data_IF_577210472930
#
_entry.id   IF_577210472930
#
_cell.length_a   1.000
_cell.length_b   1.000
_cell.length_c   1.000
_cell.angle_alpha   90.00
_cell.angle_beta   90.00
_cell.angle_gamma   90.00
#
_symmetry.space_group_name_H-M   'P 1'
#
loop_
_entity.id
_entity.type
_entity.pdbx_description
1 polymer ?
#
# COMPACT_ATOMS: atom_id res chain seq x y z
N UNK A 1 45.71 15.43 -4.17
CA UNK A 1 46.36 16.03 -3.26
C UNK A 1 45.98 14.99 -2.24
N UNK A 2 47.27 14.27 -2.14
CA UNK A 2 48.52 14.18 -0.94
C UNK A 2 47.68 14.05 0.04
N UNK A 3 48.12 12.35 0.61
CA UNK A 3 49.67 12.13 1.73
C UNK A 3 50.20 10.84 1.08
N UNK A 4 51.41 10.74 0.84
CA UNK A 4 52.44 9.62 0.74
C UNK A 4 53.54 10.10 1.47
N UNK A 5 54.68 9.58 2.02
CA UNK A 5 55.90 9.47 2.23
C UNK A 5 56.04 9.76 3.42
N UNK A 6 56.60 9.49 5.22
CA UNK A 6 57.19 9.71 5.61
C UNK A 6 58.79 8.60 6.04
N UNK A 7 59.81 9.11 6.27
CA UNK A 7 60.96 8.02 6.62
C UNK A 7 62.04 7.57 5.34
N UNK A 8 62.73 8.23 5.28
CA UNK A 8 64.07 7.73 4.50
C UNK A 8 65.54 9.44 5.54
N UNK A 9 65.70 9.11 6.38
CA UNK A 9 67.39 9.51 6.24
C UNK A 9 67.39 9.50 8.18
N UNK A 10 68.65 8.50 8.00
CA UNK A 10 70.10 9.01 9.16
C UNK A 10 70.75 8.22 9.07
N UNK A 11 71.78 8.37 8.29
CA UNK A 11 73.54 7.58 8.15
C UNK A 11 74.44 8.63 8.96
N UNK A 12 75.28 7.74 9.50
CA UNK A 12 77.04 8.07 9.63
C UNK A 12 76.55 9.16 10.90
N UNK A 13 77.32 8.63 12.33
CA UNK A 13 79.14 8.16 12.18
C UNK A 13 79.40 8.46 13.63
N UNK A 14 80.23 6.94 14.68
CA UNK A 14 81.22 7.62 15.34
C UNK A 14 81.90 6.27 15.45
N UNK A 15 83.65 6.42 15.81
CA UNK A 15 84.30 5.16 15.11
C UNK A 15 84.98 4.80 16.71
N UNK A 16 85.59 3.60 16.62
CA UNK A 16 86.57 3.30 17.34
C UNK A 16 86.55 2.82 19.51
N UNK A 17 86.82 1.93 19.27
CA UNK A 17 88.07 1.75 20.14
C UNK A 17 88.39 -0.22 19.71
N UNK A 18 89.68 -0.52 19.59
CA UNK A 18 90.09 -1.68 19.66
C UNK A 18 90.77 -2.33 21.10
N UNK A 19 90.71 -3.63 21.24
CA UNK A 19 91.42 -4.20 21.69
C UNK A 19 91.11 -5.97 21.71
N UNK A 20 91.56 -7.25 21.41
CA UNK A 20 91.88 -8.22 21.01
C UNK A 20 91.42 -9.60 22.09
N UNK A 21 90.85 -10.77 21.23
CA UNK A 21 91.24 -12.33 20.87
C UNK A 21 90.60 -13.08 22.11
N UNK A 22 90.64 -14.50 22.44
CA UNK A 22 90.61 -15.39 21.33
C UNK A 22 89.38 -16.42 21.56
N UNK A 23 89.18 -17.04 20.40
CA UNK A 23 88.69 -18.52 20.61
C UNK A 23 87.09 -18.86 20.43
N UNK A 24 87.23 -19.64 19.26
CA UNK A 24 86.45 -21.04 18.78
C UNK A 24 85.02 -21.38 19.15
N UNK A 25 83.86 -21.26 18.06
CA UNK A 25 83.17 -22.33 18.49
C UNK A 25 82.10 -22.14 17.37
N UNK A 26 82.04 -22.42 16.01
CA UNK A 26 81.12 -22.90 15.25
C UNK A 26 80.10 -22.36 14.33
N UNK A 27 80.24 -22.00 13.03
CA UNK A 27 79.41 -21.40 12.61
C UNK A 27 77.66 -22.41 12.19
N UNK A 28 77.19 -21.62 13.40
CA UNK A 28 75.60 -22.21 13.19
C UNK A 28 75.20 -21.08 12.38
N UNK A 29 74.61 -21.76 11.27
CA UNK A 29 73.69 -21.48 9.89
C UNK A 29 72.51 -20.41 10.79
N UNK A 30 72.29 -19.42 10.64
CA UNK A 30 71.56 -18.43 10.75
C UNK A 30 70.05 -18.74 9.57
N UNK A 31 70.10 -19.43 8.86
CA UNK A 31 69.02 -19.59 8.16
C UNK A 31 67.69 -20.24 9.02
N UNK A 32 67.45 -20.92 10.27
CA UNK A 32 65.95 -21.50 10.89
C UNK A 32 65.30 -19.97 11.37
N UNK A 33 65.95 -19.18 11.07
CA UNK A 33 65.00 -17.86 12.22
C UNK A 33 64.02 -17.04 10.77
N UNK A 34 64.57 -17.34 9.87
CA UNK A 34 63.88 -16.78 8.93
C UNK A 34 62.69 -17.67 8.41
N UNK A 35 63.09 -19.30 8.15
CA UNK A 35 62.42 -20.44 7.96
C UNK A 35 61.05 -20.41 9.06
N UNK A 36 61.61 -20.66 10.09
CA UNK A 36 60.54 -21.20 11.13
C UNK A 36 59.20 -19.88 11.07
N UNK A 37 59.29 -18.48 11.17
CA UNK A 37 58.25 -17.39 10.99
C UNK A 37 57.31 -17.92 9.91
N UNK A 38 58.45 -18.09 8.58
CA UNK A 38 57.39 -18.10 6.78
C UNK A 38 57.13 -19.35 6.86
N UNK A 39 57.03 -20.58 7.58
CA UNK A 39 56.47 -21.55 7.52
C UNK A 39 55.21 -21.41 8.09
N UNK A 40 55.38 -20.80 9.36
CA UNK A 40 53.81 -20.24 9.68
C UNK A 40 53.34 -19.74 9.09
N UNK A 41 53.42 -18.26 8.99
CA UNK A 41 52.75 -17.04 8.32
C UNK A 41 52.64 -17.17 7.06
N UNK A 42 53.11 -17.95 6.01
CA UNK A 42 52.75 -18.14 4.77
C UNK A 42 51.37 -18.51 4.60
N UNK A 43 51.57 -20.20 5.34
CA UNK A 43 50.57 -21.30 5.59
C UNK A 43 49.09 -20.29 5.97
N UNK A 44 49.35 -19.43 6.87
CA UNK A 44 48.72 -18.48 7.59
C UNK A 44 47.44 -17.47 7.16
N UNK A 45 48.58 -16.67 6.37
CA UNK A 45 48.14 -16.15 5.60
C UNK A 45 47.33 -16.26 4.07
N UNK A 46 47.99 -17.43 3.76
CA UNK A 46 46.82 -18.44 2.50
C UNK A 46 45.66 -19.19 3.17
N UNK A 47 46.00 -19.33 4.63
CA UNK A 47 44.79 -19.85 4.93
C UNK A 47 43.49 -18.93 5.05
N UNK A 48 43.84 -17.51 5.82
CA UNK A 48 43.17 -15.90 5.59
C UNK A 48 42.48 -15.31 4.64
N UNK A 49 43.47 -15.34 3.15
CA UNK A 49 43.35 -15.05 2.13
C UNK A 49 41.94 -15.79 1.58
N UNK A 50 42.20 -17.16 1.87
CA UNK A 50 40.82 -18.16 1.24
C UNK A 50 40.05 -18.07 2.19
N UNK A 51 39.85 -18.04 3.41
CA UNK A 51 38.90 -17.63 4.25
C UNK A 51 38.15 -15.93 3.70
N UNK A 52 38.48 -15.09 3.60
CA UNK A 52 37.59 -14.16 2.83
C UNK A 52 37.15 -14.51 1.93
N UNK A 53 37.97 -15.40 0.50
CA UNK A 53 37.19 -15.47 -0.41
C UNK A 53 35.96 -16.44 -0.60
N UNK A 54 36.29 -17.18 0.42
CA UNK A 54 34.71 -18.34 0.88
C UNK A 54 33.79 -17.29 1.50
N UNK A 55 34.19 -16.42 2.19
CA UNK A 55 32.81 -15.65 3.02
C UNK A 55 32.23 -14.66 2.11
N UNK A 56 33.40 -14.06 1.28
CA UNK A 56 32.70 -13.44 -0.39
C UNK A 56 32.03 -14.02 -0.87
N UNK A 57 31.87 -15.35 -1.04
CA UNK A 57 30.82 -16.07 -1.76
C UNK A 57 29.65 -16.17 -1.29
N UNK A 58 29.59 -16.47 -0.27
CA UNK A 58 28.49 -16.34 1.14
C UNK A 58 27.87 -15.08 0.86
N UNK A 59 28.34 -14.19 0.90
CA UNK A 59 27.76 -12.72 1.20
C UNK A 59 27.53 -12.43 -0.06
N UNK A 60 27.90 -12.61 -1.68
CA UNK A 60 27.63 -12.48 -2.43
C UNK A 60 26.27 -12.91 -2.63
N UNK A 61 25.79 -14.41 -1.99
CA UNK A 61 25.01 -14.89 -2.61
C UNK A 61 24.01 -14.21 -1.69
N UNK A 62 23.71 -14.44 -0.21
CA UNK A 62 23.07 -13.83 0.64
C UNK A 62 22.74 -12.15 0.19
N UNK A 63 23.55 -11.08 -0.85
CA UNK A 63 23.17 -10.24 -0.87
C UNK A 63 22.16 -10.27 -2.48
N UNK A 64 22.35 -11.40 -3.19
CA UNK A 64 21.38 -11.71 -4.14
C UNK A 64 20.15 -12.31 -3.81
N UNK A 65 20.23 -12.63 -2.61
CA UNK A 65 19.14 -13.68 -1.94
C UNK A 65 18.29 -12.42 -1.34
N UNK A 66 18.73 -11.36 -0.31
CA UNK A 66 17.78 -10.03 0.09
C UNK A 66 17.71 -9.30 -1.22
N UNK A 67 18.22 -8.74 -2.31
CA UNK A 67 17.69 -7.96 -3.46
C UNK A 67 16.50 -8.82 -4.04
N UNK A 68 16.39 -10.10 -3.90
CA UNK A 68 15.55 -11.09 -4.78
C UNK A 68 14.10 -10.68 -4.20
N UNK A 69 13.98 -10.92 -2.73
CA UNK A 69 13.02 -10.52 -1.54
C UNK A 69 12.65 -8.92 -1.63
N UNK A 70 13.50 -8.62 -1.50
CA UNK A 70 13.29 -6.57 -1.52
C UNK A 70 12.04 -6.86 -2.77
N UNK A 71 12.59 -6.98 -4.02
CA UNK A 71 11.79 -6.87 -5.24
C UNK A 71 10.82 -7.55 -5.49
N UNK A 72 11.04 -8.34 -4.72
CA UNK A 72 9.22 -9.26 -4.73
C UNK A 72 8.24 -8.70 -3.56
N UNK A 73 8.87 -8.54 -2.54
CA UNK A 73 8.27 -8.24 -1.61
C UNK A 73 7.46 -6.46 -2.20
N UNK A 74 8.09 -5.50 -3.10
CA UNK A 74 7.80 -4.42 -3.06
C UNK A 74 6.89 -4.71 -4.16
N UNK A 75 7.29 -5.56 -5.11
CA UNK A 75 6.28 -5.81 -6.34
C UNK A 75 5.07 -5.87 -5.92
N UNK A 76 4.78 -7.07 -4.85
CA UNK A 76 3.44 -7.67 -4.11
C UNK A 76 2.61 -6.74 -3.26
N UNK A 77 3.23 -5.58 -2.62
CA UNK A 77 3.03 -4.80 -1.92
C UNK A 77 2.22 -3.52 -2.67
N UNK A 78 2.77 -3.20 -3.91
CA UNK A 78 2.70 -2.63 -5.02
C UNK A 78 1.03 -3.00 -5.59
N UNK A 79 0.41 -4.24 -5.19
CA UNK A 79 -0.85 -4.69 -6.05
C UNK A 79 -1.50 -4.06 -4.20
N UNK A 80 -1.19 -4.10 -3.28
CA UNK A 80 -2.15 -3.66 -2.47
C UNK A 80 -2.17 -2.23 -2.09
N UNK A 81 -1.15 -1.46 -2.47
CA UNK A 81 -1.29 0.18 -2.74
C UNK A 81 -2.01 0.66 -3.79
N UNK A 82 -1.77 -0.17 -4.79
CA UNK A 82 -2.71 0.24 -5.96
C UNK A 82 -4.41 -0.39 -5.67
N UNK A 83 -4.68 -1.08 -5.00
CA UNK A 83 -6.35 -1.25 -4.69
C UNK A 83 -6.67 -0.32 -3.19
N UNK A 84 -5.99 -0.22 -2.74
CA UNK A 84 -6.43 0.71 -1.38
C UNK A 84 -5.98 2.15 -2.55
N UNK A 85 -5.28 2.92 -3.33
CA UNK A 85 -5.15 3.93 -3.55
C UNK A 85 -7.02 4.24 -4.50
N UNK A 86 -6.98 2.77 -5.62
CA UNK A 86 -8.11 2.83 -6.15
C UNK A 86 -9.46 3.15 -5.20
N UNK A 87 -10.22 1.76 -4.40
CA UNK A 87 -10.80 2.51 -3.68
C UNK A 87 -11.07 3.86 -3.48
N UNK A 88 -10.01 4.17 -2.44
CA UNK A 88 -10.04 6.43 -2.09
C UNK A 88 -10.71 6.63 -3.25
N UNK A 89 -10.18 6.69 -4.65
CA UNK A 89 -10.73 7.02 -5.53
C UNK A 89 -12.26 6.94 -6.08
N UNK A 90 -13.04 5.76 -6.14
CA UNK A 90 -14.33 5.02 -6.00
C UNK A 90 -14.83 5.88 -4.79
N UNK A 91 -14.48 5.76 -3.76
CA UNK A 91 -15.17 6.27 -2.51
C UNK A 91 -15.27 7.79 -2.26
N UNK A 92 -14.27 8.29 -2.82
CA UNK A 92 -14.54 10.19 -2.58
C UNK A 92 -14.14 10.79 -3.95
N UNK A 93 -13.32 10.70 -4.63
CA UNK A 93 -13.21 11.85 -5.01
C UNK A 93 -13.64 12.03 -6.42
N UNK A 94 -13.67 10.67 -7.30
CA UNK A 94 -14.78 10.42 -8.53
C UNK A 94 -16.30 10.73 -8.18
N UNK A 95 -16.57 10.33 -6.90
CA UNK A 95 -18.18 11.13 -6.66
C UNK A 95 -18.37 12.41 -6.70
N UNK A 96 -17.28 12.53 -5.97
CA UNK A 96 -17.25 14.35 -5.24
C UNK A 96 -17.16 15.47 -7.14
N UNK A 97 -16.26 14.51 -8.04
CA UNK A 97 -15.75 15.50 -9.23
C UNK A 97 -16.89 15.26 -10.07
N UNK A 98 -17.59 13.96 -10.49
CA UNK A 98 -18.73 13.30 -11.18
C UNK A 98 -20.29 14.66 -10.77
N UNK A 99 -20.63 14.86 -9.55
CA UNK A 99 -21.74 15.29 -9.28
C UNK A 99 -21.21 16.80 -9.35
N UNK A 100 -19.78 17.43 -8.92
CA UNK A 100 -19.84 18.67 -9.21
C UNK A 100 -19.89 19.33 -10.46
N UNK A 101 -19.47 18.54 -11.23
CA UNK A 101 -19.31 18.29 -13.05
C UNK A 101 -20.88 18.47 -13.49
N UNK A 102 -21.47 17.93 -12.91
CA UNK A 102 -23.07 17.47 -13.57
C UNK A 102 -23.80 18.53 -12.61
N UNK A 103 -23.71 18.92 -11.87
CA UNK A 103 -24.57 19.45 -10.86
C UNK A 103 -24.26 21.32 -9.99
N UNK A 104 -22.88 21.47 -10.42
CA UNK A 104 -22.49 22.63 -9.64
C UNK A 104 -23.45 23.93 -10.70
N UNK A 105 -23.81 25.07 -9.74
CA UNK A 105 -24.54 25.97 -10.52
C UNK A 105 -23.37 27.09 -10.64
N UNK A 106 -23.02 27.35 -11.82
CA UNK A 106 -22.72 28.86 -12.88
C UNK A 106 -23.81 29.64 -12.40
N UNK A 107 -23.99 30.87 -12.52
CA UNK A 107 -25.10 31.86 -11.86
C UNK A 107 -25.96 31.48 -12.34
N UNK A 108 -26.59 30.80 -13.76
CA UNK A 108 -27.41 30.70 -14.31
C UNK A 108 -28.55 29.33 -13.80
N UNK A 109 -27.61 28.41 -13.29
CA UNK A 109 -28.60 26.99 -13.63
C UNK A 109 -29.06 26.63 -11.71
N UNK A 110 -29.57 27.63 -10.84
CA UNK A 110 -30.04 27.59 -9.69
C UNK A 110 -31.50 27.20 -9.92
N UNK A 111 -32.19 26.11 -9.01
CA UNK A 111 -33.49 26.28 -8.91
C UNK A 111 -34.34 26.99 -7.72
N UNK A 112 -34.98 27.35 -8.35
CA UNK A 112 -36.30 28.30 -7.98
C UNK A 112 -36.69 27.86 -6.48
N UNK A 113 -36.54 28.45 -5.32
CA UNK A 113 -37.91 28.03 -4.39
C UNK A 113 -38.82 28.72 -3.97
N UNK A 114 -39.54 27.56 -3.86
CA UNK A 114 -41.34 27.70 -4.22
C UNK A 114 -42.03 29.16 -3.33
N UNK A 115 -40.99 29.42 -1.86
CA UNK A 115 -41.94 30.55 -1.23
C UNK A 115 -41.11 32.05 -1.50
N UNK A 116 -40.33 32.05 -2.73
CA UNK A 116 -39.52 32.93 -3.06
C UNK A 116 -38.41 33.56 -2.63
N UNK A 117 -37.68 32.76 -1.11
CA UNK A 117 -36.97 32.99 -0.81
C UNK A 117 -35.79 32.79 -1.63
N UNK A 118 -35.41 32.52 -2.70
CA UNK A 118 -34.55 32.78 -3.48
C UNK A 118 -34.19 31.45 -3.74
N UNK A 119 -32.58 30.76 -4.26
CA UNK A 119 -32.51 29.65 -4.76
C UNK A 119 -31.79 28.55 -4.67
N UNK A 120 -31.72 27.49 -4.87
CA UNK A 120 -30.66 26.22 -4.07
C UNK A 120 -30.03 25.32 -5.57
N UNK A 121 -28.80 25.21 -5.47
CA UNK A 121 -27.95 24.81 -6.79
C UNK A 121 -28.21 23.32 -6.33
N UNK A 122 -28.69 22.33 -7.34
CA UNK A 122 -28.88 21.11 -7.46
C UNK A 122 -27.54 20.16 -6.72
N UNK A 123 -26.64 20.78 -6.79
CA UNK A 123 -25.15 19.99 -5.70
C UNK A 123 -25.03 20.54 -4.54
N UNK A 124 -25.94 21.26 -4.09
CA UNK A 124 -26.01 21.46 -2.03
C UNK A 124 -26.99 20.62 -1.94
N UNK A 125 -27.94 20.89 -2.86
CA UNK A 125 -29.15 20.40 -2.72
C UNK A 125 -29.32 18.70 -2.19
N UNK A 126 -28.33 17.98 -3.24
CA UNK A 126 -28.08 16.26 -3.16
C UNK A 126 -27.13 16.26 -2.22
N UNK A 127 -26.12 17.38 -2.04
CA UNK A 127 -24.87 16.43 -0.75
C UNK A 127 -25.61 16.86 0.80
N UNK A 128 -26.57 18.03 1.10
CA UNK A 128 -27.77 17.93 2.61
C UNK A 128 -28.44 16.95 2.55
N UNK A 129 -28.96 15.78 1.58
CA UNK A 129 -29.24 14.35 1.99
C UNK A 129 -27.90 12.97 2.18
N UNK A 130 -27.13 13.49 2.45
CA UNK A 130 -25.89 12.63 2.12
C UNK A 130 -25.93 11.95 0.86
N UNK A 131 -26.48 12.11 -0.53
CA UNK A 131 -26.08 11.54 -1.89
C UNK A 131 -24.69 11.31 -1.93
N UNK A 132 -24.37 12.18 -2.04
CA UNK A 132 -22.26 11.75 -2.50
C UNK A 132 -21.64 12.45 -1.26
N UNK A 133 -20.09 12.18 -1.34
CA UNK A 133 -19.44 12.86 -0.69
C UNK A 133 -18.51 13.98 -1.40
N UNK A 134 -18.68 15.35 -0.38
CA UNK A 134 -18.21 16.91 -0.59
C UNK A 134 -16.53 16.95 -0.02
N UNK A 135 -15.73 17.57 -0.76
CA UNK A 135 -14.84 18.22 -0.57
C UNK A 135 -15.23 19.41 0.72
N UNK A 136 -14.66 19.06 1.97
CA UNK A 136 -15.15 20.08 2.72
C UNK A 136 -14.73 21.78 2.14
N UNK A 137 -13.15 21.84 1.55
CA UNK A 137 -12.77 23.28 1.26
C UNK A 137 -13.27 23.63 0.13
N UNK A 138 -14.61 23.00 -0.58
CA UNK A 138 -14.91 23.33 -1.75
C UNK A 138 -15.79 24.55 -2.40
N UNK A 139 -15.78 25.19 -3.39
CA UNK A 139 -15.82 26.49 -3.56
C UNK A 139 -17.59 26.32 -4.41
N UNK A 140 -18.18 27.26 -4.26
CA UNK A 140 -19.57 27.38 -5.08
C UNK A 140 -18.97 28.19 -6.15
N UNK A 141 -19.82 27.66 -6.93
CA UNK A 141 -19.58 28.12 -8.48
C UNK A 141 -18.20 28.28 -9.75
N UNK A 142 -17.30 27.33 -9.11
CA UNK A 142 -16.19 27.24 -9.22
C UNK A 142 -16.14 25.48 -9.64
N UNK A 143 -15.38 24.78 -10.56
CA UNK A 143 -15.11 23.80 -10.92
C UNK A 143 -14.07 23.02 -9.98
N UNK A 144 -14.05 21.69 -9.82
CA UNK A 144 -13.55 20.92 -8.65
C UNK A 144 -12.25 21.21 -8.55
N UNK A 145 -11.63 21.50 -7.57
CA UNK A 145 -10.46 21.97 -7.33
C UNK A 145 -9.26 20.71 -7.66
N UNK A 146 -8.11 20.83 -8.18
CA UNK A 146 -7.18 20.18 -8.35
C UNK A 146 -6.80 19.89 -6.39
N UNK A 147 -6.20 18.84 -5.83
CA UNK A 147 -6.13 18.29 -4.53
C UNK A 147 -4.86 17.70 -4.07
N UNK A 148 -4.43 17.86 -5.71
CA UNK A 148 -2.97 16.87 -5.30
C UNK A 148 -2.06 17.51 -4.44
N UNK A 149 -1.58 19.16 -4.27
CA UNK A 149 -1.18 19.55 -3.07
C UNK A 149 -1.61 19.39 -1.66
N UNK A 150 -2.47 18.79 -1.68
CA UNK A 150 -3.44 18.65 0.02
C UNK A 150 -2.99 17.43 0.61
N UNK A 151 -2.65 17.57 1.64
CA UNK A 151 -2.37 15.84 1.87
C UNK A 151 -2.82 15.39 2.21
N UNK A 152 -4.18 16.10 2.82
CA UNK A 152 -5.49 15.20 3.20
C UNK A 152 -6.52 15.35 2.78
N UNK A 153 -6.94 14.65 2.10
CA UNK A 153 -8.54 14.91 1.21
C UNK A 153 -9.38 14.94 2.01
N UNK A 154 -9.85 15.77 3.16
CA UNK A 154 -11.39 16.32 3.76
C UNK A 154 -12.93 16.20 2.96
N UNK A 155 -12.66 14.63 2.26
CA UNK A 155 -13.79 14.36 1.31
C UNK A 155 -14.66 13.54 2.76
N UNK A 156 -16.22 13.97 2.53
CA UNK A 156 -17.04 13.22 3.25
C UNK A 156 -18.50 13.30 2.85
N UNK A 157 -19.28 12.70 3.30
CA UNK A 157 -20.42 12.64 3.18
C UNK A 157 -21.45 13.78 4.21
N UNK A 158 -22.27 14.90 4.23
CA UNK A 158 -23.12 15.11 4.85
C UNK A 158 -23.81 14.26 5.61
N UNK A 159 -23.46 13.64 6.92
CA UNK A 159 -24.27 12.73 7.41
C UNK A 159 -25.77 13.00 8.60
N UNK A 160 -26.09 14.21 8.07
CA UNK A 160 -27.18 14.86 8.75
C UNK A 160 -28.35 14.11 9.03
N UNK A 161 -28.18 13.31 7.90
CA UNK A 161 -29.95 12.33 7.29
C UNK A 161 -28.90 11.05 6.99
N UNK A 162 -27.36 10.93 7.49
CA UNK A 162 -26.79 9.84 7.06
C UNK A 162 -26.45 9.12 8.13
N UNK A 163 -27.18 9.43 9.42
CA UNK A 163 -25.65 8.94 10.79
C UNK A 163 -25.04 7.87 10.64
N UNK A 164 -23.32 7.57 10.87
CA UNK A 164 -22.85 6.98 10.44
C UNK A 164 -22.20 6.17 9.25
N UNK A 165 -22.47 7.17 8.25
CA UNK A 165 -22.06 6.90 6.80
C UNK A 165 -20.40 7.22 6.92
N UNK A 166 -20.17 8.10 7.64
CA UNK A 166 -18.51 8.53 7.75
C UNK A 166 -17.84 7.82 8.68
N UNK A 167 -18.53 6.59 9.38
CA UNK A 167 -17.71 5.48 10.47
C UNK A 167 -16.92 4.71 9.75
N UNK A 168 -16.19 3.83 10.11
CA UNK A 168 -15.28 2.45 9.76
C UNK A 168 -16.11 1.46 10.60
N UNK A 169 -16.39 0.17 10.36
CA UNK A 169 -17.59 0.28 9.09
C UNK A 169 -18.50 1.24 9.46
N UNK A 170 -18.77 1.67 7.61
CA UNK A 170 -19.89 2.81 7.77
C UNK A 170 -21.42 2.09 7.81
N UNK A 171 -22.57 2.87 8.38
CA UNK A 171 -23.93 2.63 8.58
C UNK A 171 -24.38 3.26 7.36
N UNK A 172 -25.07 1.75 6.12
CA UNK A 172 -25.48 2.64 5.66
C UNK A 172 -26.78 1.61 5.85
N UNK A 173 -27.66 2.69 5.24
CA UNK A 173 -29.43 2.52 5.20
C UNK A 173 -29.51 1.67 4.50
N UNK A 174 -30.82 0.73 4.30
CA UNK A 174 -31.26 0.11 2.99
C UNK A 174 -31.71 0.54 2.08
N UNK A 175 -32.21 1.82 2.52
CA UNK A 175 -33.41 3.05 1.52
C UNK A 175 -32.31 4.36 1.63
N UNK A 176 -32.55 4.77 0.28
CA UNK A 176 -31.87 6.30 0.39
C UNK A 176 -32.79 7.01 -0.64
N UNK A 177 -33.66 8.46 0.64
CA UNK A 177 -34.06 9.59 0.04
C UNK A 177 -33.33 10.87 -0.81
N UNK A 178 -33.12 10.53 -2.00
CA UNK A 178 -32.33 11.41 -2.60
C UNK A 178 -32.76 12.51 -2.94
N UNK A 179 -34.11 13.12 -2.85
CA UNK A 179 -34.87 14.41 -2.66
C UNK A 179 -35.49 14.10 -1.36
N UNK A 180 -35.79 14.84 -0.64
CA UNK A 180 -36.63 14.65 0.25
C UNK A 180 -37.90 15.40 0.16
N UNK A 181 -39.24 14.86 1.28
CA UNK A 181 -40.18 15.78 1.12
C UNK A 181 -40.69 17.29 1.35
N UNK A 182 -39.30 17.66 1.95
CA UNK A 182 -38.96 18.95 2.43
C UNK A 182 -38.53 20.29 1.04
N UNK A 183 -37.64 19.01 0.64
CA UNK A 183 -36.97 19.68 -1.11
C UNK A 183 -37.50 19.83 -1.95
N UNK A 184 -38.72 18.40 -2.23
CA UNK A 184 -39.76 18.24 -3.20
C UNK A 184 -41.19 19.38 -2.99
N UNK A 185 -41.48 20.04 -1.50
CA UNK A 185 -42.29 21.01 -1.42
C UNK A 185 -41.99 22.33 -1.79
N UNK A 186 -40.32 22.56 -1.53
CA UNK A 186 -40.01 24.21 -1.24
C UNK A 186 -38.88 24.52 -2.35
N UNK A 187 -39.03 23.38 -3.16
CA UNK A 187 -37.59 23.49 -4.31
C UNK A 187 -38.81 23.02 -5.62
N UNK A 188 -38.53 24.12 -6.52
CA UNK A 188 -39.34 24.41 -8.33
C UNK A 188 -38.90 23.01 -8.62
N UNK A 189 -38.38 21.67 -8.56
CA UNK A 189 -38.65 20.11 -8.83
C UNK A 189 -39.69 19.73 -9.56
N UNK A 190 -39.52 19.29 -10.79
CA UNK A 190 -40.71 18.90 -11.52
C UNK A 190 -40.44 17.39 -11.53
N UNK A 191 -41.17 16.25 -11.74
CA UNK A 191 -41.15 14.73 -11.40
C UNK A 191 -40.05 14.35 -12.58
N UNK A 192 -40.23 15.22 -13.88
CA UNK A 192 -38.78 14.70 -15.08
C UNK A 192 -37.26 15.05 -14.52
N UNK A 193 -37.53 16.07 -14.42
CA UNK A 193 -35.87 16.48 -13.60
C UNK A 193 -35.28 15.73 -12.22
N UNK A 194 -36.30 15.02 -11.51
CA UNK A 194 -36.09 14.52 -10.29
C UNK A 194 -35.51 12.95 -10.53
N UNK A 195 -36.63 12.82 -12.00
CA UNK A 195 -36.20 11.46 -12.50
C UNK A 195 -35.33 11.32 -12.85
N UNK A 196 -34.60 12.47 -14.16
CA UNK A 196 -33.63 12.83 -14.72
C UNK A 196 -31.82 12.66 -13.35
N UNK A 197 -32.02 13.26 -12.24
CA UNK A 197 -31.39 12.97 -10.98
C UNK A 197 -31.41 11.92 -10.69
N UNK A 198 -32.18 10.96 -10.14
CA UNK A 198 -32.32 9.60 -10.15
C UNK A 198 -31.32 9.00 -10.91
N UNK A 199 -31.52 8.78 -12.10
CA UNK A 199 -31.16 8.06 -13.44
C UNK A 199 -29.62 8.19 -13.08
N UNK A 200 -29.10 9.49 -13.52
CA UNK A 200 -28.08 9.80 -13.01
C UNK A 200 -27.36 9.31 -11.87
N UNK A 201 -27.31 9.72 -11.02
CA UNK A 201 -27.08 8.90 -9.63
C UNK A 201 -26.93 7.27 -9.59
N UNK A 202 -28.18 6.66 -10.11
CA UNK A 202 -28.17 5.32 -10.44
C UNK A 202 -26.86 4.62 -11.22
N UNK A 203 -26.70 5.29 -12.46
CA UNK A 203 -25.70 5.16 -13.10
C UNK A 203 -24.21 5.19 -12.93
N UNK A 204 -23.99 6.67 -12.05
CA UNK A 204 -22.67 7.06 -11.15
C UNK A 204 -22.00 5.77 -10.65
N UNK A 205 -22.91 5.13 -9.83
CA UNK A 205 -22.84 4.76 -8.17
C UNK A 205 -23.29 3.13 -9.06
N UNK A 206 -23.82 2.66 -10.19
CA UNK A 206 -23.42 1.47 -10.99
C UNK A 206 -21.89 0.76 -11.60
N UNK A 207 -21.48 2.13 -12.14
CA UNK A 207 -20.32 2.57 -12.77
C UNK A 207 -19.32 2.22 -11.51
N UNK A 208 -19.48 2.76 -10.20
CA UNK A 208 -18.63 2.82 -9.19
C UNK A 208 -18.40 1.43 -8.71
N UNK A 209 -19.43 0.94 -8.75
CA UNK A 209 -19.92 -0.55 -8.26
C UNK A 209 -19.03 -1.20 -8.92
N UNK A 210 -19.05 -1.55 -10.26
CA UNK A 210 -19.12 -2.19 -11.49
C UNK A 210 -16.78 -1.90 -11.12
N UNK A 211 -16.75 -0.64 -11.42
CA UNK A 211 -15.20 -0.50 -11.10
C UNK A 211 -14.37 -1.31 -10.17
N UNK A 212 -14.89 -1.34 -8.97
CA UNK A 212 -14.46 -1.67 -7.26
C UNK A 212 -14.92 -2.91 -7.71
N UNK A 213 -16.19 -3.85 -7.85
CA UNK A 213 -16.25 -5.11 -7.98
C UNK A 213 -14.77 -5.96 -9.12
N UNK A 214 -14.55 -5.34 -9.91
CA UNK A 214 -13.44 -5.66 -10.81
C UNK A 214 -11.82 -5.03 -10.41
N UNK A 215 -11.73 -4.47 -9.57
CA UNK A 215 -10.61 -4.07 -9.09
C UNK A 215 -10.35 -5.33 -7.77
N UNK A 216 -11.81 -5.52 -7.09
CA UNK A 216 -11.05 -6.50 -6.20
C UNK A 216 -11.23 -8.20 -6.98
N UNK A 217 -11.43 -8.47 -7.88
CA UNK A 217 -11.68 -9.37 -8.88
C UNK A 217 -10.08 -9.88 -9.07
N UNK A 218 -9.31 -8.39 -9.76
CA UNK A 218 -7.99 -8.46 -10.25
C UNK A 218 -7.14 -8.65 -9.23
N UNK A 219 -7.22 -7.72 -7.91
CA UNK A 219 -6.43 -8.07 -6.89
C UNK A 219 -6.77 -9.52 -6.22
N UNK A 220 -7.87 -9.99 -5.84
CA UNK A 220 -7.87 -11.67 -5.78
C UNK A 220 -7.17 -12.66 -6.58
N UNK A 221 -7.19 -12.74 -7.76
CA UNK A 221 -6.28 -13.17 -9.14
C UNK A 221 -5.00 -13.34 -8.33
N UNK A 222 -4.57 -11.57 -8.67
CA UNK A 222 -2.83 -11.28 -8.26
C UNK A 222 -2.14 -11.80 -7.26
N UNK A 223 -3.28 -12.23 -6.11
CA UNK A 223 -2.79 -12.42 -4.81
C UNK A 223 -3.27 -13.84 -3.90
N UNK A 224 -3.79 -14.79 -5.37
CA UNK A 224 -4.23 -16.15 -5.44
C UNK A 224 -3.24 -16.83 -4.69
N UNK A 225 -2.15 -16.68 -5.97
CA UNK A 225 -0.55 -17.88 -5.56
C UNK A 225 0.25 -16.87 -5.68
N UNK A 226 0.10 -15.41 -5.28
CA UNK A 226 0.97 -14.88 -5.26
C UNK A 226 2.30 -14.84 -6.47
N UNK A 227 1.73 -15.16 -7.70
CA UNK A 227 2.70 -14.94 -9.03
C UNK A 227 3.48 -14.31 -8.77
N UNK A 228 3.33 -12.65 -8.99
CA UNK A 228 4.26 -11.57 -8.89
C UNK A 228 5.33 -11.53 -8.03
N UNK A 229 5.10 -11.93 -6.87
CA UNK A 229 6.34 -12.16 -5.94
C UNK A 229 7.11 -13.06 -6.49
N UNK A 230 6.25 -14.67 -6.65
CA UNK A 230 7.29 -15.87 -7.07
C UNK A 230 8.28 -15.39 -8.27
N UNK A 231 7.63 -14.52 -8.89
CA UNK A 231 8.30 -14.92 -10.15
C UNK A 231 9.21 -13.73 -10.31
N UNK A 232 9.10 -12.53 -9.76
CA UNK A 232 9.99 -11.48 -8.97
C UNK A 232 11.53 -12.02 -8.52
N UNK A 233 10.98 -13.03 -7.22
CA UNK A 233 12.27 -13.65 -6.75
C UNK A 233 12.77 -14.86 -7.59
N UNK A 234 12.00 -15.54 -8.27
CA UNK A 234 12.96 -16.54 -9.21
C UNK A 234 13.70 -15.63 -10.18
N UNK A 235 13.69 -14.58 -10.68
CA UNK A 235 14.25 -14.18 -11.60
C UNK A 235 15.67 -13.44 -11.30
N UNK A 236 15.08 -13.02 -10.11
CA UNK A 236 16.22 -12.55 -8.97
C UNK A 236 17.16 -13.57 -8.48
N UNK A 237 16.45 -14.60 -7.81
CA UNK A 237 17.24 -15.23 -6.36
C UNK A 237 18.18 -16.39 -7.92
N UNK A 238 17.41 -17.16 -8.53
CA UNK A 238 17.78 -18.40 -9.83
C UNK A 238 18.63 -19.47 -9.06
N UNK A 239 17.98 -19.71 -8.19
CA UNK A 239 18.04 -21.00 -6.95
C UNK A 239 18.36 -21.76 -8.06
N UNK A 240 18.78 -23.14 -7.81
CA UNK A 240 18.54 -24.93 -8.15
C UNK A 240 17.29 -24.67 -7.49
N UNK A 241 16.94 -24.96 -6.74
CA UNK A 241 15.95 -24.92 -5.61
C UNK A 241 14.52 -24.51 -6.59
N UNK A 242 14.54 -23.33 -7.14
CA UNK A 242 13.59 -22.61 -7.56
C UNK A 242 13.70 -22.79 -8.83
N UNK A 243 14.70 -23.34 -9.99
CA UNK A 243 14.59 -23.87 -11.20
C UNK A 243 13.90 -25.08 -10.99
N UNK A 244 14.05 -26.21 -10.17
CA UNK A 244 13.87 -27.71 -10.24
C UNK A 244 12.24 -27.39 -10.11
N UNK A 245 11.74 -26.51 -9.17
CA UNK A 245 10.60 -26.52 -8.40
C UNK A 245 10.01 -24.64 -8.48
N UNK A 246 9.77 -24.13 -9.74
CA UNK A 246 9.30 -22.95 -9.86
C UNK A 246 7.61 -22.71 -9.05
N UNK A 247 7.12 -23.70 -8.24
CA UNK A 247 5.74 -23.31 -7.96
C UNK A 247 6.14 -23.18 -6.02
N UNK A 248 7.39 -23.32 -5.91
CA UNK A 248 7.87 -23.42 -4.57
C UNK A 248 8.67 -22.53 -3.72
N UNK A 249 9.24 -21.76 -5.04
CA UNK A 249 9.90 -20.44 -5.28
C UNK A 249 9.28 -19.12 -4.25
N UNK A 250 10.33 -18.59 -3.70
CA UNK A 250 9.64 -17.45 -2.31
C UNK A 250 8.19 -18.33 -1.80
N UNK A 251 8.31 -19.48 -1.52
CA UNK A 251 7.04 -19.81 -0.41
C UNK A 251 7.19 -19.70 1.38
N UNK A 252 8.68 -19.70 1.55
CA UNK A 252 8.65 -19.09 3.03
C UNK A 252 8.43 -17.83 3.10
N UNK A 253 8.74 -17.05 2.14
CA UNK A 253 8.56 -15.85 2.05
C UNK A 253 7.10 -15.15 2.52
N UNK A 254 6.11 -16.09 1.73
CA UNK A 254 4.53 -16.17 1.59
C UNK A 254 3.84 -16.52 2.31
N UNK A 255 4.53 -17.98 2.98
CA UNK A 255 3.47 -18.83 4.18
C UNK A 255 4.06 -18.32 5.28
N UNK A 256 5.26 -17.39 5.80
CA UNK A 256 5.85 -17.46 6.87
C UNK A 256 5.24 -16.23 7.66
N UNK A 257 5.50 -16.82 9.13
CA UNK A 257 4.21 -15.85 9.80
C UNK A 257 4.31 -14.76 9.88
N UNK A 258 3.50 -14.01 9.96
CA UNK A 258 3.97 -12.23 9.37
C UNK A 258 3.54 -11.97 8.10
N UNK A 259 3.23 -13.20 7.05
CA UNK A 259 3.79 -12.92 6.03
C UNK A 259 2.36 -12.82 4.54
N UNK A 260 2.65 -12.72 3.50
CA UNK A 260 1.40 -12.50 2.54
C UNK A 260 0.14 -13.49 2.64
N UNK A 261 0.56 -14.22 2.73
CA UNK A 261 -1.09 -15.52 2.68
C UNK A 261 -2.07 -15.28 4.33
N UNK A 262 -1.48 -15.06 5.52
CA UNK A 262 -1.78 -15.03 6.59
C UNK A 262 -2.57 -13.67 6.75
N UNK A 263 -2.10 -12.60 5.78
CA UNK A 263 -2.54 -10.71 6.39
C UNK A 263 -3.41 -10.47 4.78
N UNK A 264 -3.64 -11.48 4.31
CA UNK A 264 -4.16 -11.32 2.67
C UNK A 264 -5.39 -10.60 2.74
N UNK A 265 -5.78 -9.43 1.90
CA UNK A 265 -6.71 -8.43 2.23
C UNK A 265 -8.26 -9.35 1.49
N UNK A 266 -9.41 -9.76 1.86
CA UNK A 266 -10.14 -10.57 1.40
C UNK A 266 -11.63 -10.20 2.18
N UNK A 267 -12.16 -10.58 1.12
CA UNK A 267 -14.23 -10.08 0.90
C UNK A 267 -14.76 -10.97 1.99
N UNK A 268 -15.65 -11.18 2.58
CA UNK A 268 -16.13 -9.37 3.40
C UNK A 268 -15.24 -8.85 3.85
N UNK A 269 -14.22 -9.63 4.77
CA UNK A 269 -13.89 -9.83 6.25
C UNK A 269 -12.58 -8.73 6.29
N UNK A 270 -11.83 -8.07 5.67
CA UNK A 270 -11.29 -7.34 5.05
C UNK A 270 -11.78 -5.63 4.91
N UNK A 271 -12.25 -6.25 3.67
CA UNK A 271 -12.84 -5.00 2.86
C UNK A 271 -14.56 -5.86 2.27
N UNK A 272 -15.18 -4.74 2.59
CA UNK A 272 -16.57 -4.76 2.19
C UNK A 272 -17.28 -3.95 1.64
N UNK A 273 -17.75 -4.08 0.49
CA UNK A 273 -19.30 -3.09 -0.19
C UNK A 273 -20.06 -3.04 0.64
N UNK A 274 -20.47 -1.78 0.30
CA UNK A 274 -21.98 -1.27 1.17
C UNK A 274 -22.73 -0.59 -0.08
N UNK A 275 -24.16 -1.21 -0.21
CA UNK A 275 -25.54 -1.28 -0.63
C UNK A 275 -26.56 -0.65 -0.27
N UNK A 276 -27.29 0.14 -1.28
CA UNK A 276 -28.59 0.25 -0.74
C UNK A 276 -29.49 -0.53 -1.64
N UNK A 277 -31.07 -0.83 -1.02
CA UNK A 277 -31.87 -1.58 -1.89
C UNK A 277 -33.28 -0.82 -2.47
N UNK A 278 -33.06 0.66 -1.86
CA UNK A 278 -34.38 1.43 -2.57
C UNK A 278 -33.69 2.50 -2.66
N UNK A 279 -34.36 3.32 -3.15
CA UNK A 279 -34.49 4.93 -3.54
C UNK A 279 -35.36 5.44 -3.79
N UNK A 280 -36.30 6.22 -3.19
CA UNK A 280 -36.96 7.00 -2.64
C UNK A 280 -36.56 8.68 -3.34
N UNK A 281 -37.54 9.54 -3.62
CA UNK A 281 -37.66 10.44 -4.45
C UNK A 281 -38.85 11.65 -4.14
N UNK A 282 -39.25 12.37 -4.02
CA UNK A 282 -40.39 13.40 -4.16
C UNK A 282 -40.04 14.33 -5.12
N UNK A 283 -40.57 14.74 -5.80
CA UNK A 283 -41.06 15.69 -6.76
C UNK A 283 -42.91 16.67 -6.82
N UNK A 284 -42.52 17.70 -7.65
CA UNK A 284 -44.15 18.44 -8.17
C UNK A 284 -44.36 17.49 -9.02
N UNK A 285 -45.53 17.06 -9.21
CA UNK A 285 -46.12 16.10 -10.44
C UNK A 285 -47.53 17.38 -11.13
N UNK A 286 -47.30 17.55 -12.36
CA UNK A 286 -48.57 18.65 -12.67
C UNK A 286 -49.66 17.96 -12.50
N UNK A 287 -50.81 18.59 -12.14
CA UNK A 287 -52.16 18.52 -12.01
C UNK A 287 -52.81 19.81 -12.57
N UNK A 288 -54.27 19.57 -13.26
CA UNK A 288 -55.56 20.67 -13.37
C UNK A 288 -55.88 21.04 -11.77
N UNK A 289 -55.27 22.72 -12.12
CA UNK A 289 -56.28 23.03 -10.45
C UNK A 289 -55.02 24.20 -9.84
N UNK A 290 -55.41 24.83 -8.82
CA UNK A 290 -54.48 25.79 -7.56
C UNK A 290 -54.47 24.89 -6.46
N UNK A 291 -52.80 24.73 -6.58
CA UNK A 291 -51.79 24.64 -7.05
C UNK A 291 -51.68 24.20 -8.30
N UNK A 292 -51.18 24.06 -9.16
CA UNK A 292 -51.21 22.85 -10.61
C UNK A 292 -50.02 22.15 -10.04
N UNK A 293 -49.94 21.32 -9.04
CA UNK A 293 -48.98 20.74 -8.77
C UNK A 293 -49.51 20.23 -7.86
N UNK A 294 -49.25 18.75 -7.51
CA UNK A 294 -49.22 18.26 -5.53
C UNK A 294 -47.42 17.38 -5.84
N UNK A 295 -47.39 17.51 -4.64
CA UNK A 295 -46.11 16.18 -4.02
C UNK A 295 -46.38 14.75 -4.41
N UNK A 296 -45.68 14.58 -5.69
CA UNK A 296 -45.68 12.97 -5.82
C UNK A 296 -44.39 12.80 -4.75
N UNK A 297 -44.46 11.13 -4.77
CA UNK A 297 -43.33 10.21 -4.75
C UNK A 297 -43.27 9.02 -5.11
N UNK A 298 -41.53 8.51 -5.11
CA UNK A 298 -42.09 6.91 -5.98
C UNK A 298 -42.56 6.42 -5.22
N UNK A 299 -44.18 5.46 -5.20
CA UNK A 299 -43.98 4.51 -4.72
C UNK A 299 -45.04 3.47 -5.45
N UNK A 300 -44.29 2.45 -4.95
CA UNK A 300 -43.33 1.60 -4.30
C UNK A 300 -41.98 2.45 -4.48
N UNK A 301 -41.00 2.95 -3.42
CA UNK A 301 -39.91 3.04 -3.69
C UNK A 301 -39.04 2.41 -4.82
N UNK A 302 -38.10 3.14 -5.30
CA UNK A 302 -37.39 1.93 -6.42
C UNK A 302 -36.47 1.28 -6.15
N UNK A 303 -36.58 -0.21 -6.59
CA UNK A 303 -36.14 -1.44 -5.78
C UNK A 303 -34.19 -1.63 -7.29
N UNK A 304 -33.39 -1.46 -6.09
CA UNK A 304 -32.15 -1.92 -6.51
C UNK A 304 -32.43 -3.17 -7.04
N UNK A 305 -31.56 -4.00 -8.16
CA UNK A 305 -31.13 -5.29 -8.50
C UNK A 305 -30.57 -5.76 -7.31
N UNK A 306 -30.29 -7.36 -6.99
CA UNK A 306 -29.11 -7.23 -5.89
C UNK A 306 -27.71 -7.15 -6.44
N UNK A 307 -26.74 -7.17 -5.49
CA UNK A 307 -27.03 -6.99 -4.34
C UNK A 307 -27.22 -5.56 -4.10
N UNK A 308 -27.73 -4.81 -5.22
CA UNK A 308 -28.01 -3.57 -4.72
C UNK A 308 -27.01 -2.46 -5.16
N UNK A 309 -27.80 -1.12 -4.77
CA UNK A 309 -26.93 0.18 -5.90
C UNK A 309 -25.15 0.40 -4.70
N UNK A 310 -24.46 -0.15 -5.07
CA UNK A 310 -23.28 0.45 -4.47
C UNK A 310 -22.78 2.16 -3.93
N UNK A 311 -22.40 1.79 -2.66
CA UNK A 311 -22.46 3.29 -2.27
C UNK A 311 -21.18 3.52 -1.76
N UNK A 312 -20.30 3.05 -1.07
CA UNK A 312 -18.61 3.06 -1.02
C UNK A 312 -18.09 1.49 -0.34
N UNK A 313 -16.50 1.75 -0.69
CA UNK A 313 -16.68 0.18 -0.15
C UNK A 313 -15.14 0.93 0.99
N UNK A 314 -15.07 -0.08 2.25
CA UNK A 314 -14.48 -0.17 3.26
C UNK A 314 -13.90 -1.20 3.64
N UNK A 315 -12.36 -1.06 4.00
CA UNK A 315 -11.07 -1.81 4.93
C UNK A 315 -11.45 -1.58 6.11
N UNK A 316 -11.15 -2.75 7.14
CA UNK A 316 -11.28 -2.95 8.20
C UNK A 316 -9.88 -2.38 8.90
N UNK A 317 -10.19 -1.42 9.92
CA UNK A 317 -9.07 -0.84 10.55
C UNK A 317 -7.58 -1.91 10.88
N UNK A 318 -8.25 -3.30 11.54
CA UNK A 318 -7.12 -3.99 11.29
C UNK A 318 -6.68 -4.64 10.88
N UNK A 319 -6.78 -4.68 9.57
CA UNK A 319 -6.41 -4.95 7.44
C UNK A 319 -5.43 -3.66 7.25
N UNK A 320 -6.14 -2.31 7.51
CA UNK A 320 -5.11 -1.07 7.54
C UNK A 320 -3.95 -1.66 8.20
N UNK A 321 -4.15 -1.40 9.54
CA UNK A 321 -3.28 -1.17 10.93
C UNK A 321 -1.91 -2.22 10.22
N UNK A 322 -2.03 -3.73 10.07
CA UNK A 322 -1.70 -4.64 9.69
C UNK A 322 -0.67 -3.87 8.17
N UNK A 323 -1.51 -4.06 6.98
CA UNK A 323 -0.55 -3.26 5.93
C UNK A 323 0.35 -2.10 6.22
N UNK A 324 0.04 -1.13 7.56
CA UNK A 324 0.72 0.02 7.50
C UNK A 324 1.62 -0.49 8.32
N UNK A 325 2.42 -0.92 9.07
CA UNK A 325 2.98 -1.46 10.31
C UNK A 325 3.91 -2.27 9.52
N UNK A 326 3.31 -3.11 8.44
CA UNK A 326 4.15 -3.87 7.21
C UNK A 326 4.07 -5.05 7.47
N UNK A 327 4.46 -5.63 6.47
CA UNK A 327 4.27 -7.27 6.55
C UNK A 327 5.82 -8.19 6.27
N UNK A 328 6.15 -8.72 7.55
CA UNK A 328 7.87 -9.67 7.68
C UNK A 328 7.24 -10.27 7.01
N UNK A 329 8.32 -10.58 5.82
CA UNK A 329 8.65 -11.32 4.70
C UNK A 329 10.62 -12.24 4.96
N UNK A 330 9.86 -13.39 5.60
CA UNK A 330 11.08 -13.89 5.70
C UNK A 330 11.39 -15.06 4.64
N UNK A 331 12.53 -14.84 3.65
CA UNK A 331 12.74 -16.18 2.77
C UNK A 331 13.66 -17.22 3.45
N UNK A 332 14.05 -18.38 3.69
CA UNK A 332 14.85 -19.33 3.62
C UNK A 332 15.94 -19.39 2.35
N UNK A 333 16.65 -19.81 2.75
CA UNK A 333 18.10 -20.23 1.65
C UNK A 333 19.05 -21.23 1.67
N UNK A 334 19.53 -22.23 0.94
CA UNK A 334 20.29 -23.09 1.37
C UNK A 334 21.66 -22.87 0.69
N UNK A 335 22.13 -22.54 2.13
CA UNK A 335 23.94 -22.18 1.79
C UNK A 335 24.46 -23.12 1.28
N UNK A 336 25.51 -22.85 0.26
CA UNK A 336 26.38 -23.65 -0.40
C UNK A 336 27.41 -24.23 0.77
N UNK A 337 27.92 -25.32 1.15
CA UNK A 337 29.13 -26.02 1.25
C UNK A 337 30.49 -25.31 1.08
N UNK A 338 31.07 -24.16 2.15
CA UNK A 338 32.36 -23.74 2.03
C UNK A 338 33.56 -25.03 1.66
N UNK A 339 34.66 -24.87 1.29
CA UNK A 339 35.99 -25.80 1.22
C UNK A 339 36.16 -26.07 2.65
N UNK A 340 35.94 -25.35 3.47
CA UNK A 340 36.18 -25.99 5.02
C UNK A 340 34.82 -27.34 5.42
N UNK A 341 34.23 -27.00 4.69
CA UNK A 341 32.83 -28.19 4.77
C UNK A 341 32.56 -27.49 6.25
N UNK A 342 32.12 -26.66 6.93
CA UNK A 342 31.44 -25.48 7.55
C UNK A 342 30.02 -25.57 7.37
N UNK A 343 28.84 -26.25 8.03
CA UNK A 343 27.16 -26.05 7.44
C UNK A 343 26.77 -25.03 7.93
N UNK A 344 26.71 -24.05 7.38
CA UNK A 344 25.90 -22.83 7.42
C UNK A 344 23.92 -22.98 7.80
N UNK A 345 23.51 -23.87 7.29
CA UNK A 345 22.26 -24.20 7.41
C UNK A 345 21.96 -24.62 8.75
N UNK A 346 23.33 -24.94 10.01
CA UNK A 346 23.06 -25.66 11.25
C UNK A 346 23.46 -23.84 11.73
N UNK A 347 24.41 -23.28 11.48
CA UNK A 347 25.01 -22.31 12.51
C UNK A 347 24.35 -21.28 12.62
N UNK A 348 24.01 -20.77 11.41
CA UNK A 348 23.15 -19.47 11.01
C UNK A 348 21.28 -19.22 10.91
N UNK A 349 20.70 -19.99 11.59
CA UNK A 349 18.97 -20.05 11.37
C UNK A 349 18.96 -18.77 11.71
N UNK A 350 17.85 -18.68 11.17
CA UNK A 350 16.40 -17.57 11.02
C UNK A 350 16.14 -17.49 12.63
N UNK A 351 15.70 -16.06 13.10
CA UNK A 351 14.81 -16.02 13.78
C UNK A 351 13.64 -17.24 14.33
N UNK A 352 13.89 -17.47 15.67
CA UNK A 352 12.90 -18.82 15.78
C UNK A 352 11.32 -18.73 15.75
N UNK A 353 10.99 -17.17 15.73
CA UNK A 353 9.49 -17.06 15.41
C UNK A 353 9.30 -16.83 14.00
N UNK A 354 10.43 -17.19 13.12
CA UNK A 354 10.01 -17.18 11.26
C UNK A 354 9.60 -18.94 11.04
N UNK A 355 9.86 -19.27 12.26
CA UNK A 355 9.57 -21.43 11.28
C UNK A 355 10.73 -21.97 10.94
N UNK A 356 11.92 -20.79 10.23
CA UNK A 356 12.58 -21.38 9.12
C UNK A 356 14.08 -21.66 9.72
N UNK A 357 14.39 -22.76 9.59
CA UNK A 357 15.67 -23.71 10.18
C UNK A 357 16.93 -23.64 9.61
N UNK A 358 16.84 -22.88 8.55
CA UNK A 358 18.11 -22.27 7.03
C UNK A 358 17.94 -20.85 7.71
N UNK A 359 19.13 -20.81 7.43
CA UNK A 359 19.79 -18.91 6.53
C UNK A 359 18.75 -18.28 5.97
N UNK A 360 18.55 -17.43 6.72
CA UNK A 360 17.31 -16.34 5.86
C UNK A 360 17.71 -14.79 5.55
N UNK A 361 16.95 -14.12 4.59
CA UNK A 361 17.14 -12.93 4.72
C UNK A 361 15.49 -12.69 4.61
N UNK A 362 15.40 -11.50 5.18
CA UNK A 362 14.13 -10.72 5.52
C UNK A 362 13.86 -9.24 5.01
N UNK A 363 12.80 -8.75 4.72
CA UNK A 363 12.43 -7.56 4.48
C UNK A 363 11.55 -7.58 5.27
N UNK A 364 11.10 -5.99 5.70
CA UNK A 364 9.61 -5.68 6.44
C UNK A 364 9.82 -4.34 5.41
N UNK A 365 7.71 -4.70 4.65
CA UNK A 365 7.32 -4.30 3.56
C UNK A 365 5.45 -3.47 4.34
N UNK A 366 5.32 -2.01 3.90
CA UNK A 366 4.57 -1.80 4.12
C UNK A 366 3.59 -0.85 3.02
N UNK A 367 2.54 -0.81 3.15
CA UNK A 367 1.58 0.20 2.28
C UNK A 367 1.38 1.20 3.32
N UNK A 368 1.84 2.45 3.18
CA UNK A 368 1.33 3.61 4.29
C UNK A 368 0.78 4.68 3.83
N UNK A 369 0.17 5.21 3.99
CA UNK A 369 -0.72 6.47 3.57
C UNK A 369 -0.62 7.95 4.86
N UNK A 370 -0.38 8.99 4.18
CA UNK A 370 0.25 10.49 5.65
C UNK A 370 -0.61 10.02 6.59
N UNK A 371 -1.74 10.07 6.83
CA UNK A 371 -2.59 9.59 8.24
C UNK A 371 -2.55 8.57 9.26
N UNK A 372 -1.42 7.46 8.67
CA UNK A 372 -1.86 6.04 9.41
C UNK A 372 -1.84 6.19 10.58
N UNK A 373 -0.84 7.02 11.17
CA UNK A 373 -0.69 7.17 12.95
C UNK A 373 -1.97 7.36 13.80
N UNK A 374 -2.73 7.82 13.15
CA UNK A 374 -4.15 8.57 13.68
C UNK A 374 -5.43 7.59 14.13
N UNK A 375 -5.15 6.69 13.45
CA UNK A 375 -6.30 5.09 13.66
C UNK A 375 -7.05 5.70 12.47
N UNK A 376 -6.49 7.01 11.16
CA UNK A 376 -6.92 7.11 9.96
C UNK A 376 -6.29 6.60 8.57
N UNK A 377 -7.55 5.64 8.11
CA UNK A 377 -7.41 4.74 7.28
C UNK A 377 -7.28 4.96 5.75
N UNK A 378 -6.99 6.19 5.61
CA UNK A 378 -7.09 6.79 3.87
C UNK A 378 -8.13 6.47 3.02
N UNK A 379 -8.99 5.59 3.54
CA UNK A 379 -10.03 4.48 1.62
C UNK A 379 -11.27 5.06 2.61
N UNK A 380 -11.65 5.21 3.87
CA UNK A 380 -12.55 5.61 4.31
C UNK A 380 -12.66 5.69 5.74
N UNK A 381 -13.27 6.77 6.71
CA UNK A 381 -14.06 8.03 6.35
C UNK A 381 -12.87 8.64 4.87
N UNK A 382 -12.03 8.68 5.13
CA UNK A 382 -11.45 10.50 4.58
C UNK A 382 -10.31 9.65 3.73
N UNK A 383 -11.13 9.78 2.76
CA UNK A 383 -10.43 9.03 1.09
C UNK A 383 -9.21 9.99 0.68
N UNK A 384 -7.84 9.36 0.64
CA UNK A 384 -6.84 10.47 0.33
C UNK A 384 -6.22 9.28 -0.56
N UNK A 385 -5.98 9.09 -2.20
CA UNK A 385 -5.38 8.01 -2.74
C UNK A 385 -3.92 8.57 -2.51
N UNK A 386 -2.87 8.38 -1.77
CA UNK A 386 -1.64 9.15 -1.58
C UNK A 386 -0.94 7.57 -0.66
N UNK A 387 -1.72 6.55 -0.85
CA UNK A 387 -0.67 5.36 -0.53
C UNK A 387 0.91 5.10 -1.29
N UNK A 388 1.79 4.53 -0.55
CA UNK A 388 2.84 4.23 -1.26
C UNK A 388 3.64 3.20 -0.09
N UNK A 389 4.21 2.01 -1.18
CA UNK A 389 4.92 1.03 -1.15
C UNK A 389 6.15 1.73 0.27
N UNK A 390 6.35 1.23 1.09
CA UNK A 390 7.54 1.28 1.99
C UNK A 390 8.33 -0.04 1.97
N UNK A 391 9.81 0.32 1.49
CA UNK A 391 10.59 -1.32 1.78
C UNK A 391 11.68 -0.87 3.26
N UNK A 392 11.38 -1.38 4.24
CA UNK A 392 12.74 -1.66 4.91
C UNK A 392 13.58 -3.13 5.26
N UNK A 393 14.57 -2.71 4.51
CA UNK A 393 15.05 -3.81 3.91
C UNK A 393 15.74 -4.59 5.69
#
# INVERSE_FOLDING_TARGET
>A
MVFRGWFKKYRRQVISTLSPIPYSLFPRFRRGQILIPSLLVIPSLLLFVYLIFETTKISREKIRQQFAVDSAAFIQMGDYTNLLNRTAYVNGAFPYRIFKEAYECPPSDYLQKTDGSGQVCPYDMLYSVGAFPKYTGDMKGQPAMALDSIKKWDIRFDDSLRSGINSNPPSIASELTLITEEQGTKIYIFWDPAAGVYKFYAQVYTLLGSVEESQMTVFERLTDNFNFFRKSYYLNANTQECTNQPQGCGEDGLSGPGGYKVNKITRPKSMAMYYIDKILFYAKVPQSGLPPYFIGKTNPPMTMPAPGLFQLAAVSDSALKTVGDGYQVYQGWDAPQNYFKVDFNVLAPCPSDSGIRRPCVHARIASQCPDLANGNNCVWPNPTPKYQTRLYP
#
